data_IF_544762493494
#
_entry.id   IF_544762493494
#
_cell.length_a   1.000
_cell.length_b   1.000
_cell.length_c   1.000
_cell.angle_alpha   90.00
_cell.angle_beta   90.00
_cell.angle_gamma   90.00
#
_symmetry.space_group_name_H-M   'P 1'
#
loop_
_entity.id
_entity.type
_entity.pdbx_description
1 polymer ?
#
# COMPACT_ATOMS: atom_id res chain seq x y z
N UNK A 1 11.11 22.98 -21.81
CA UNK A 1 9.57 23.59 -21.54
C UNK A 1 9.00 22.51 -22.32
N UNK A 2 9.15 22.71 -23.91
CA UNK A 2 7.98 21.92 -24.37
C UNK A 2 8.44 20.64 -24.07
N UNK A 3 9.00 20.02 -23.82
CA UNK A 3 9.01 18.28 -23.43
C UNK A 3 8.28 17.92 -22.23
N UNK A 4 8.78 18.54 -21.07
CA UNK A 4 7.83 18.59 -19.84
C UNK A 4 6.59 18.94 -19.96
N UNK A 5 5.80 19.60 -20.82
CA UNK A 5 4.71 19.85 -20.85
C UNK A 5 3.74 18.91 -21.70
N UNK A 6 4.48 18.64 -22.63
CA UNK A 6 4.31 17.03 -23.29
C UNK A 6 3.71 15.60 -22.90
N UNK A 7 4.83 16.08 -21.55
CA UNK A 7 5.18 14.44 -20.82
C UNK A 7 4.03 14.15 -19.92
N UNK A 8 3.38 15.54 -18.88
CA UNK A 8 2.90 15.50 -18.28
C UNK A 8 1.34 15.46 -18.59
N UNK A 9 0.88 15.69 -19.96
CA UNK A 9 0.02 15.94 -20.68
C UNK A 9 -0.54 14.27 -20.81
N UNK A 10 0.81 13.48 -21.37
CA UNK A 10 0.53 12.01 -21.55
C UNK A 10 0.70 11.42 -20.28
N UNK A 11 1.24 11.49 -19.57
CA UNK A 11 0.96 10.73 -18.04
C UNK A 11 -0.66 10.87 -17.64
N UNK A 12 -0.91 12.85 -17.49
CA UNK A 12 -2.22 12.60 -17.51
C UNK A 12 -3.83 11.74 -18.36
N UNK A 13 -3.13 11.35 -19.21
CA UNK A 13 -3.76 10.82 -20.68
C UNK A 13 -3.81 9.24 -19.69
N UNK A 14 -2.92 8.44 -19.40
CA UNK A 14 -2.14 7.60 -18.90
C UNK A 14 -3.43 6.96 -17.46
N UNK A 15 -3.19 8.05 -16.89
CA UNK A 15 -3.69 8.05 -15.53
C UNK A 15 -5.04 7.65 -15.76
N UNK A 16 -5.66 8.84 -16.34
CA UNK A 16 -7.33 8.83 -16.76
C UNK A 16 -7.97 7.26 -17.41
N UNK A 17 -6.98 7.41 -18.67
CA UNK A 17 -7.28 5.86 -19.27
C UNK A 17 -6.66 4.12 -18.02
N UNK A 18 -6.19 4.20 -17.32
CA UNK A 18 -6.10 3.29 -16.40
C UNK A 18 -6.93 3.27 -15.29
N UNK A 19 -7.60 4.44 -14.83
CA UNK A 19 -8.75 4.86 -13.58
C UNK A 19 -7.58 5.08 -12.50
N UNK A 20 -6.88 5.88 -12.78
CA UNK A 20 -5.98 6.64 -11.63
C UNK A 20 -6.46 8.16 -11.38
N UNK A 21 -8.05 8.18 -12.07
CA UNK A 21 -8.13 10.19 -12.40
C UNK A 21 -8.01 10.85 -11.04
N UNK A 22 -7.94 10.67 -9.86
CA UNK A 22 -7.94 11.46 -8.81
C UNK A 22 -5.97 11.48 -8.48
N UNK A 23 -5.57 10.80 -9.17
CA UNK A 23 -3.86 11.13 -8.97
C UNK A 23 -3.53 12.11 -10.01
N UNK A 24 -2.45 13.46 -9.22
CA UNK A 24 -2.21 14.81 -9.68
C UNK A 24 -1.00 14.63 -10.12
N UNK A 25 -0.71 15.05 -11.24
CA UNK A 25 0.83 15.35 -12.16
C UNK A 25 0.88 16.81 -11.55
N UNK A 26 2.14 16.74 -10.83
CA UNK A 26 2.96 18.21 -10.93
C UNK A 26 4.28 18.40 -11.50
N UNK A 27 4.24 19.55 -12.58
CA UNK A 27 5.66 19.78 -13.54
C UNK A 27 6.60 20.90 -12.40
N UNK A 28 7.78 20.25 -12.22
CA UNK A 28 9.25 20.90 -11.52
C UNK A 28 9.62 21.63 -12.45
N UNK A 29 10.01 22.81 -12.72
CA UNK A 29 11.33 23.14 -13.26
C UNK A 29 12.10 23.88 -12.65
N UNK A 30 11.73 24.20 -11.05
CA UNK A 30 12.20 24.53 -10.13
C UNK A 30 12.73 23.80 -9.07
N UNK A 31 13.70 23.34 -8.70
CA UNK A 31 14.11 21.95 -7.57
C UNK A 31 13.70 22.25 -6.22
N UNK A 32 13.83 24.15 -5.77
CA UNK A 32 13.35 24.60 -4.89
C UNK A 32 11.67 24.15 -4.12
N UNK A 33 11.16 24.07 -5.55
CA UNK A 33 9.57 23.74 -5.15
C UNK A 33 9.43 22.80 -4.65
N UNK A 34 9.93 21.25 -5.18
CA UNK A 34 10.18 20.16 -5.19
C UNK A 34 10.48 19.87 -4.07
N UNK A 35 11.67 20.15 -3.38
CA UNK A 35 12.15 19.49 -2.04
C UNK A 35 11.37 20.40 -1.36
N UNK A 36 10.68 21.34 -1.25
CA UNK A 36 9.58 21.90 -0.21
C UNK A 36 8.59 20.70 0.16
N UNK A 37 8.26 20.62 -1.06
CA UNK A 37 7.03 19.30 -0.61
C UNK A 37 7.89 17.61 -0.17
N UNK A 38 8.75 17.79 -0.72
CA UNK A 38 9.44 16.41 -0.07
C UNK A 38 9.27 16.31 1.53
N UNK A 39 9.12 17.63 2.07
CA UNK A 39 8.73 17.54 3.73
C UNK A 39 7.20 16.95 4.10
N UNK A 40 6.52 16.90 2.94
CA UNK A 40 5.31 16.22 3.26
C UNK A 40 5.24 14.86 3.49
N UNK A 41 5.35 14.07 4.60
CA UNK A 41 5.23 12.71 5.30
C UNK A 41 4.09 12.18 4.44
N UNK A 42 3.90 11.06 4.08
CA UNK A 42 3.16 9.89 3.43
C UNK A 42 2.06 9.92 2.37
N UNK A 43 2.40 10.83 1.83
CA UNK A 43 2.09 10.76 0.37
C UNK A 43 2.97 10.05 -0.97
N UNK A 44 2.31 9.34 -1.17
CA UNK A 44 2.74 8.36 -2.26
C UNK A 44 3.26 9.08 -3.57
N UNK A 45 4.53 8.95 -3.96
CA UNK A 45 5.16 9.32 -5.09
C UNK A 45 5.42 8.53 -6.26
N UNK A 46 5.26 8.98 -7.59
CA UNK A 46 6.56 8.60 -8.58
C UNK A 46 6.90 9.90 -9.41
N UNK A 47 8.59 9.47 -9.50
CA UNK A 47 9.43 10.64 -10.12
C UNK A 47 9.58 10.28 -11.30
N UNK A 48 9.45 10.93 -12.13
CA UNK A 48 9.34 11.22 -13.30
C UNK A 48 10.76 12.02 -13.56
N UNK A 49 12.23 12.07 -13.89
CA UNK A 49 12.82 12.80 -13.69
C UNK A 49 13.62 12.83 -15.23
N UNK A 50 14.09 13.87 -16.02
CA UNK A 50 14.44 14.14 -16.96
C UNK A 50 16.29 14.59 -16.68
N UNK A 51 16.81 13.78 -17.18
CA UNK A 51 18.40 13.61 -16.13
C UNK A 51 18.93 14.77 -17.27
N UNK A 52 19.03 14.47 -18.36
CA UNK A 52 20.11 15.32 -19.28
C UNK A 52 19.08 16.86 -18.82
N UNK A 53 18.33 17.57 -18.21
CA UNK A 53 17.74 18.71 -18.23
C UNK A 53 18.81 19.16 -16.60
N UNK A 54 18.77 20.78 -16.84
CA UNK A 54 19.32 21.62 -15.72
C UNK A 54 18.01 22.19 -15.15
N UNK A 55 18.10 22.39 -13.78
CA UNK A 55 17.17 22.60 -12.63
C UNK A 55 17.57 23.43 -12.09
N UNK A 56 17.03 25.28 -12.28
CA UNK A 56 17.48 26.17 -11.36
C UNK A 56 17.18 25.77 -9.63
N UNK A 57 18.36 25.83 -8.80
CA UNK A 57 18.01 25.99 -7.05
C UNK A 57 18.99 27.30 -7.32
N UNK A 58 18.20 27.84 -6.49
CA UNK A 58 18.56 29.35 -5.72
C UNK A 58 19.11 30.21 -7.15
N UNK A 59 20.72 30.13 -7.13
CA UNK A 59 21.18 30.98 -8.14
C UNK A 59 22.41 29.52 -8.67
N UNK A 60 22.33 28.80 -8.48
CA UNK A 60 22.70 27.32 -9.22
C UNK A 60 22.20 26.62 -9.76
N UNK A 61 22.65 25.85 -11.08
CA UNK A 61 22.65 24.62 -11.97
C UNK A 61 22.56 23.58 -11.57
N UNK A 62 21.45 22.65 -10.89
CA UNK A 62 21.86 21.00 -11.25
C UNK A 62 21.33 20.11 -12.06
N UNK A 63 21.39 19.10 -12.18
CA UNK A 63 21.39 17.98 -13.06
C UNK A 63 20.06 17.12 -12.54
N UNK A 64 19.37 16.32 -13.41
CA UNK A 64 18.31 15.44 -12.49
C UNK A 64 19.13 14.12 -11.76
N UNK A 65 20.46 13.62 -11.76
CA UNK A 65 20.92 13.04 -10.76
C UNK A 65 20.99 13.81 -9.53
N UNK A 66 21.87 15.22 -9.27
CA UNK A 66 21.70 15.74 -8.16
C UNK A 66 20.06 15.51 -7.60
N UNK A 67 19.11 15.92 -8.46
CA UNK A 67 17.58 15.76 -8.04
C UNK A 67 17.15 14.48 -7.21
N UNK A 68 17.88 13.31 -7.81
CA UNK A 68 17.62 12.26 -7.31
C UNK A 68 18.09 11.55 -6.49
N UNK A 69 18.93 11.82 -5.78
CA UNK A 69 19.78 12.15 -4.92
C UNK A 69 19.08 13.30 -4.16
N UNK A 70 19.10 14.05 -4.07
CA UNK A 70 17.82 14.84 -2.90
C UNK A 70 16.47 14.35 -2.88
N UNK A 71 15.70 13.60 -3.22
CA UNK A 71 14.58 12.75 -2.93
C UNK A 71 15.32 11.66 -2.03
N UNK A 72 15.90 11.15 -2.51
CA UNK A 72 16.64 9.87 -1.75
C UNK A 72 16.95 10.26 -0.43
N UNK A 73 17.62 11.17 -0.39
CA UNK A 73 17.64 11.70 1.42
C UNK A 73 16.49 12.05 2.22
N UNK A 74 15.04 11.85 1.86
CA UNK A 74 13.77 12.40 1.85
C UNK A 74 12.85 11.32 1.98
N UNK A 75 12.82 10.62 1.00
CA UNK A 75 12.00 9.81 0.18
C UNK A 75 12.74 8.48 -0.21
N UNK A 76 12.78 7.48 -0.22
CA UNK A 76 13.28 6.17 -0.01
C UNK A 76 12.63 4.83 -0.70
N UNK A 77 11.45 5.38 -0.12
CA UNK A 77 10.46 4.17 -1.06
C UNK A 77 9.78 4.37 -2.48
N UNK A 78 9.55 5.94 -3.04
CA UNK A 78 8.98 6.55 -4.01
C UNK A 78 9.56 5.73 -5.85
N UNK A 79 8.92 5.57 -6.12
CA UNK A 79 9.49 5.06 -7.67
C UNK A 79 10.54 5.88 -8.28
N UNK A 80 11.38 5.76 -8.65
CA UNK A 80 12.27 6.90 -9.73
C UNK A 80 12.48 6.45 -10.59
N UNK A 81 11.96 7.12 -11.61
CA UNK A 81 11.97 6.76 -13.37
C UNK A 81 13.10 7.69 -13.89
N UNK A 82 14.03 7.37 -14.62
CA UNK A 82 14.70 8.57 -15.31
C UNK A 82 14.30 8.89 -17.34
N UNK A 83 14.01 9.93 -17.42
CA UNK A 83 13.78 10.06 -18.88
C UNK A 83 15.49 10.96 -19.65
N UNK A 84 16.02 10.10 -20.35
CA UNK A 84 16.98 10.86 -21.27
C UNK A 84 17.27 10.84 -22.73
N UNK A 85 18.21 11.30 -23.37
CA UNK A 85 18.49 10.23 -24.86
C UNK A 85 19.96 9.97 -24.78
N UNK A 86 20.47 10.11 -23.47
CA UNK A 86 21.83 9.41 -23.69
C UNK A 86 22.30 8.50 -22.95
N UNK A 87 22.15 7.11 -23.39
CA UNK A 87 22.40 5.89 -23.02
C UNK A 87 23.71 5.68 -22.00
N UNK A 88 24.64 6.35 -22.30
CA UNK A 88 25.91 6.48 -21.47
C UNK A 88 25.46 6.72 -20.22
N UNK A 89 24.75 7.56 -19.77
CA UNK A 89 24.49 7.92 -18.24
C UNK A 89 24.07 6.93 -17.47
N UNK A 90 23.64 5.36 -18.06
CA UNK A 90 22.73 4.24 -17.20
C UNK A 90 23.86 3.72 -16.52
N UNK A 91 24.96 3.83 -16.73
CA UNK A 91 26.49 3.10 -16.03
C UNK A 91 26.70 3.93 -14.54
N UNK A 92 26.87 5.79 -15.11
CA UNK A 92 26.85 6.22 -14.11
C UNK A 92 25.68 5.91 -12.58
N UNK A 93 25.02 5.95 -13.33
CA UNK A 93 23.49 5.94 -11.93
C UNK A 93 23.65 4.87 -11.40
N UNK A 94 24.53 3.40 -11.31
CA UNK A 94 24.36 2.79 -10.73
C UNK A 94 25.58 2.95 -9.70
N UNK A 95 26.68 3.70 -9.87
CA UNK A 95 27.61 4.92 -8.48
C UNK A 95 26.90 5.34 -7.75
N UNK A 96 25.66 5.83 -7.72
CA UNK A 96 24.90 7.03 -7.02
C UNK A 96 23.78 6.11 -6.17
N UNK A 97 23.90 4.63 -6.21
CA UNK A 97 23.08 4.15 -5.52
C UNK A 97 21.27 4.24 -5.66
N UNK A 98 20.50 5.12 -6.45
CA UNK A 98 19.87 5.44 -6.15
C UNK A 98 18.57 4.62 -6.21
N UNK A 99 18.59 3.65 -6.63
CA UNK A 99 17.16 2.16 -6.57
C UNK A 99 16.32 3.11 -7.76
N UNK A 100 16.79 3.32 -8.99
CA UNK A 100 15.87 3.67 -10.28
C UNK A 100 15.25 2.36 -10.43
N UNK A 101 13.84 2.86 -10.45
CA UNK A 101 12.62 1.54 -10.81
C UNK A 101 13.14 1.00 -12.39
N UNK A 102 13.26 2.47 -13.52
CA UNK A 102 13.59 2.56 -14.88
C UNK A 102 14.27 3.34 -15.64
N UNK A 103 14.76 3.55 -16.72
CA UNK A 103 15.48 4.27 -17.62
C UNK A 103 14.49 4.36 -18.94
N UNK A 104 13.82 5.19 -19.53
CA UNK A 104 13.42 5.51 -20.56
C UNK A 104 13.89 6.23 -21.51
N UNK A 105 13.76 6.01 -22.67
CA UNK A 105 14.74 6.98 -23.87
C UNK A 105 13.92 7.70 -24.57
N UNK A 106 14.34 9.03 -24.44
CA UNK A 106 12.77 9.80 -25.01
C UNK A 106 13.08 10.14 -26.65
N UNK A 107 13.54 9.61 -27.35
CA UNK A 107 13.77 9.56 -28.84
C UNK A 107 12.71 8.88 -29.45
N UNK A 108 12.16 7.75 -28.98
CA UNK A 108 10.67 7.05 -29.30
C UNK A 108 10.04 7.15 -28.30
N UNK A 109 8.99 8.01 -28.86
CA UNK A 109 7.78 8.74 -28.05
C UNK A 109 6.65 7.65 -27.51
N UNK A 110 6.78 6.49 -28.37
CA UNK A 110 5.87 5.31 -28.01
C UNK A 110 6.25 3.90 -27.14
N UNK A 111 7.73 3.41 -27.97
CA UNK A 111 7.94 2.75 -26.58
C UNK A 111 7.81 3.75 -24.97
N UNK A 112 8.60 5.09 -25.20
CA UNK A 112 8.60 5.31 -23.52
C UNK A 112 7.16 5.40 -22.67
N UNK A 113 5.97 5.86 -24.02
CA UNK A 113 4.27 5.74 -23.17
C UNK A 113 4.37 4.65 -22.97
N UNK A 114 4.64 3.33 -23.22
CA UNK A 114 4.23 2.01 -22.83
C UNK A 114 5.10 2.17 -21.71
N UNK A 115 6.56 2.40 -21.49
CA UNK A 115 6.71 2.35 -20.06
C UNK A 115 6.52 3.00 -19.07
N UNK A 116 6.20 4.07 -19.49
CA UNK A 116 5.49 4.87 -18.44
C UNK A 116 4.43 4.35 -17.71
N UNK A 117 3.76 3.86 -19.03
CA UNK A 117 2.57 2.91 -18.06
C UNK A 117 2.55 1.92 -17.49
N UNK A 118 3.52 1.16 -18.12
CA UNK A 118 4.06 0.16 -17.17
C UNK A 118 4.64 0.38 -15.87
N UNK A 119 4.86 1.44 -15.52
CA UNK A 119 6.26 2.10 -14.25
C UNK A 119 4.40 2.42 -13.33
N UNK A 120 3.81 2.94 -13.95
CA UNK A 120 2.48 3.61 -13.47
C UNK A 120 1.76 2.03 -12.94
N UNK A 121 1.26 1.34 -13.39
CA UNK A 121 1.11 0.02 -13.08
C UNK A 121 1.75 -0.52 -11.76
N UNK A 122 2.96 -0.60 -11.92
CA UNK A 122 3.56 -1.42 -11.04
C UNK A 122 3.91 -0.53 -9.77
N UNK A 123 3.97 0.64 -9.89
CA UNK A 123 3.91 1.79 -8.59
C UNK A 123 3.19 1.54 -7.74
N UNK A 124 1.39 1.77 -8.63
CA UNK A 124 0.27 1.61 -7.81
C UNK A 124 0.21 0.05 -7.03
N UNK A 125 0.29 -0.93 -8.09
CA UNK A 125 1.07 -2.31 -7.64
C UNK A 125 1.30 -2.50 -6.11
N UNK A 126 2.20 -2.19 -6.32
CA UNK A 126 3.58 -1.62 -5.17
C UNK A 126 2.81 -0.90 -3.79
N UNK A 127 2.07 -0.02 -4.23
CA UNK A 127 1.75 0.68 -3.34
C UNK A 127 0.57 0.08 -2.60
N UNK A 128 -0.74 -0.48 -3.39
CA UNK A 128 -1.66 -1.04 -2.61
C UNK A 128 -1.26 -2.25 -1.93
N UNK A 129 -0.25 -2.81 -2.02
CA UNK A 129 0.70 -4.10 -1.38
C UNK A 129 0.84 -3.12 -0.51
N UNK A 130 1.68 -2.39 -0.25
CA UNK A 130 2.03 -1.65 0.80
C UNK A 130 1.33 -1.01 2.07
N UNK A 131 0.29 -0.60 1.56
CA UNK A 131 -1.05 -0.09 1.95
C UNK A 131 -1.47 -1.58 3.10
N UNK A 132 -1.60 -2.21 2.01
CA UNK A 132 -2.48 -3.67 2.25
C UNK A 132 -1.98 -4.09 4.07
N UNK A 133 -0.43 -4.60 3.64
CA UNK A 133 0.16 -4.31 4.66
C UNK A 133 0.82 -3.93 5.72
N UNK A 134 0.40 -2.68 5.12
CA UNK A 134 0.72 -1.61 6.67
C UNK A 134 -0.68 -1.62 7.09
N UNK A 135 -1.85 -1.69 6.77
CA UNK A 135 -3.25 -2.03 7.10
C UNK A 135 -3.47 -3.18 8.24
N UNK A 136 -2.64 -4.32 7.81
CA UNK A 136 -2.58 -6.05 7.91
C UNK A 136 -2.44 -6.12 9.98
N UNK A 137 -1.96 -4.74 10.43
CA UNK A 137 -1.64 -5.04 12.02
C UNK A 137 -2.67 -4.03 12.59
N UNK A 138 -2.72 -4.45 13.82
CA UNK A 138 -3.42 -3.54 14.57
C UNK A 138 -2.61 -4.19 16.06
N UNK A 139 -2.86 -2.89 17.04
CA UNK A 139 -2.37 -2.78 18.39
C UNK A 139 -3.14 -2.96 19.15
N UNK A 140 -2.84 -3.79 20.55
CA UNK A 140 -3.40 -4.04 21.38
C UNK A 140 -2.82 -3.42 22.91
N UNK A 141 -3.05 -3.19 23.98
CA UNK A 141 -2.26 -3.20 25.08
C UNK A 141 -3.03 -4.46 26.20
N UNK A 142 -2.27 -5.11 26.17
CA UNK A 142 -2.51 -6.60 26.99
C UNK A 142 -0.98 -6.72 27.94
N UNK A 143 -1.11 -7.15 29.12
CA UNK A 143 -0.34 -7.40 30.06
C UNK A 143 0.72 -5.99 30.31
N UNK A 144 0.43 -5.50 30.56
CA UNK A 144 1.27 -4.07 30.61
C UNK A 144 2.13 -3.81 29.66
N UNK A 145 2.26 -4.26 28.46
CA UNK A 145 2.55 -4.45 26.93
C UNK A 145 1.93 -3.85 25.75
N UNK A 146 2.50 -3.26 25.14
CA UNK A 146 1.98 -2.95 23.73
C UNK A 146 2.44 -3.64 22.97
N UNK A 147 1.35 -4.39 22.07
CA UNK A 147 1.38 -5.51 21.33
C UNK A 147 0.74 -4.81 19.42
N UNK A 148 1.59 -5.20 18.75
CA UNK A 148 1.31 -5.03 17.41
C UNK A 148 1.16 -6.48 16.69
N UNK A 149 0.07 -6.85 16.56
CA UNK A 149 -0.69 -8.43 15.71
C UNK A 149 -0.79 -8.40 14.40
N UNK A 150 -0.47 -9.01 13.60
CA UNK A 150 -0.62 -9.18 12.33
C UNK A 150 -2.10 -9.88 12.05
N UNK A 151 -2.66 -9.10 11.23
CA UNK A 151 -4.07 -9.57 11.03
C UNK A 151 -4.06 -11.55 10.04
N UNK A 152 -3.33 -11.59 9.95
CA UNK A 152 -2.55 -13.11 9.18
C UNK A 152 -2.38 -13.90 10.80
N UNK A 153 -2.17 -13.43 11.02
CA UNK A 153 -1.52 -14.63 12.73
C UNK A 153 -3.42 -14.66 13.81
N UNK A 154 -4.28 -13.23 13.48
CA UNK A 154 -5.51 -13.57 13.92
C UNK A 154 -6.26 -14.77 13.24
N UNK A 155 -6.93 -15.76 14.25
CA UNK A 155 -7.79 -16.84 13.68
C UNK A 155 -9.16 -16.49 14.07
N UNK A 156 -9.21 -16.17 15.21
CA UNK A 156 -11.22 -15.04 15.95
C UNK A 156 -10.73 -14.18 16.59
N UNK A 157 -12.00 -13.27 17.14
CA UNK A 157 -12.30 -12.81 18.40
C UNK A 157 -13.88 -13.49 18.68
N UNK A 158 -13.48 -13.47 20.46
CA UNK A 158 -14.83 -13.85 21.21
C UNK A 158 -14.67 -12.99 22.35
N UNK A 159 -16.31 -12.94 23.08
CA UNK A 159 -16.31 -12.60 24.03
C UNK A 159 -15.53 -13.53 25.14
N UNK A 160 -15.11 -12.57 26.13
CA UNK A 160 -14.53 -12.85 27.22
C UNK A 160 -15.36 -13.11 28.58
N UNK A 161 -14.97 -14.06 29.53
CA UNK A 161 -16.03 -14.01 30.95
C UNK A 161 -15.61 -12.92 31.63
N UNK A 162 -15.00 -11.61 31.15
CA UNK A 162 -14.54 -10.57 32.10
C UNK A 162 -15.55 -9.48 31.24
N UNK A 163 -16.39 -8.76 31.97
CA UNK A 163 -17.20 -7.90 31.56
C UNK A 163 -16.18 -6.91 30.19
N UNK A 164 -16.68 -6.32 29.18
CA UNK A 164 -15.89 -5.41 28.44
C UNK A 164 -14.66 -5.75 27.43
N UNK A 165 -14.15 -7.09 28.03
CA UNK A 165 -12.96 -7.25 27.87
C UNK A 165 -13.52 -8.65 26.16
N UNK A 166 -12.34 -8.79 25.54
CA UNK A 166 -12.50 -9.72 24.36
C UNK A 166 -11.46 -10.60 24.58
N UNK A 167 -11.39 -12.03 23.84
CA UNK A 167 -10.43 -13.12 23.49
C UNK A 167 -10.04 -12.44 22.14
N UNK A 168 -8.79 -12.54 21.84
CA UNK A 168 -8.00 -12.72 20.72
C UNK A 168 -7.25 -13.91 20.30
N UNK A 169 -7.53 -14.74 19.73
CA UNK A 169 -7.20 -15.82 19.60
C UNK A 169 -6.24 -16.24 18.33
N UNK A 170 -5.24 -16.23 18.12
CA UNK A 170 -4.07 -15.90 17.43
C UNK A 170 -3.19 -17.32 17.05
N UNK A 171 -2.52 -17.45 16.16
CA UNK A 171 -1.76 -18.33 15.88
C UNK A 171 -0.69 -19.29 16.68
N UNK A 172 -0.46 -17.90 17.35
CA UNK A 172 0.57 -18.11 18.92
C UNK A 172 0.11 -18.05 20.16
N UNK A 173 -0.27 -17.32 20.03
CA UNK A 173 -0.91 -16.75 21.55
C UNK A 173 -2.57 -16.28 21.67
N UNK A 174 -3.00 -16.20 22.77
CA UNK A 174 -4.30 -15.33 23.24
C UNK A 174 -4.26 -14.70 24.01
N UNK A 175 -4.78 -13.56 23.54
CA UNK A 175 -4.65 -12.02 24.49
C UNK A 175 -5.94 -11.86 24.89
N UNK A 176 -5.69 -10.80 26.01
CA UNK A 176 -7.35 -10.35 26.35
C UNK A 176 -7.04 -8.67 26.64
N UNK A 177 -8.13 -8.29 26.32
CA UNK A 177 -8.31 -6.59 26.07
C UNK A 177 -9.68 -6.33 26.07
N UNK A 178 -9.46 -5.11 26.61
CA UNK A 178 -11.13 -4.09 26.40
C UNK A 178 -11.18 -4.03 24.88
N UNK A 179 -11.86 -3.99 24.12
CA UNK A 179 -12.92 -3.64 22.98
C UNK A 179 -13.77 -4.21 23.31
N UNK A 180 -14.72 -3.79 21.72
CA UNK A 180 -15.80 -4.13 21.37
C UNK A 180 -16.01 -4.91 20.20
N UNK A 181 -16.64 -6.19 20.16
CA UNK A 181 -16.22 -7.18 18.98
C UNK A 181 -17.65 -6.12 17.85
N UNK A 182 -18.56 -5.56 17.90
CA UNK A 182 -18.96 -4.58 17.03
C UNK A 182 -18.25 -3.96 16.33
N UNK A 183 -17.07 -3.64 16.64
CA UNK A 183 -16.07 -2.45 16.15
C UNK A 183 -14.90 -3.16 15.05
N UNK A 184 -15.06 -4.52 15.66
CA UNK A 184 -13.75 -5.44 14.47
C UNK A 184 -14.29 -5.29 13.42
N UNK A 185 -15.05 -6.26 12.63
CA UNK A 185 -15.34 -5.97 11.62
C UNK A 185 -14.77 -4.96 10.56
N UNK A 186 -15.11 -3.46 11.03
CA UNK A 186 -14.25 -2.25 10.61
C UNK A 186 -12.82 -2.01 10.49
N UNK A 187 -12.44 -3.16 11.03
CA UNK A 187 -10.92 -3.13 10.77
C UNK A 187 -10.37 -3.58 9.50
N UNK A 188 -10.79 -4.55 8.78
CA UNK A 188 -10.31 -5.27 7.59
C UNK A 188 -11.35 -5.94 7.36
N UNK A 189 -11.90 -5.86 5.41
CA UNK A 189 -12.59 -7.02 5.27
C UNK A 189 -12.82 -8.58 5.47
N UNK A 190 -11.45 -8.73 6.40
CA UNK A 190 -10.92 -10.59 6.94
C UNK A 190 -11.90 -10.72 7.73
N UNK A 191 -12.16 -9.78 8.53
CA UNK A 191 -12.83 -10.22 9.78
C UNK A 191 -14.37 -10.03 9.87
N UNK A 192 -15.10 -10.86 10.01
CA UNK A 192 -16.72 -11.43 9.60
C UNK A 192 -17.08 -11.48 10.82
N UNK A 193 -18.34 -10.67 11.40
CA UNK A 193 -18.69 -11.31 12.44
C UNK A 193 -20.07 -12.06 11.93
N UNK A 194 -20.22 -13.38 12.69
CA UNK A 194 -20.78 -14.90 12.40
C UNK A 194 -21.65 -15.14 14.38
N UNK A 195 -21.15 -14.65 15.01
CA UNK A 195 -22.35 -14.48 15.58
C UNK A 195 -21.87 -12.89 17.17
N UNK A 196 -22.79 -13.21 17.78
CA UNK A 196 -22.93 -12.14 19.25
C UNK A 196 -21.89 -12.02 19.82
N UNK A 197 -20.65 -13.52 19.88
CA UNK A 197 -20.10 -13.71 20.58
C UNK A 197 -18.65 -13.93 19.77
N UNK A 198 -18.45 -14.05 18.39
CA UNK A 198 -17.66 -14.03 17.53
C UNK A 198 -17.76 -13.46 16.45
N UNK A 199 -16.19 -13.36 16.28
CA UNK A 199 -16.29 -12.45 14.85
C UNK A 199 -14.87 -13.45 14.12
N UNK A 200 -14.67 -13.83 12.88
CA UNK A 200 -13.43 -14.74 12.66
C UNK A 200 -12.89 -13.80 11.51
N UNK A 201 -11.81 -14.24 11.52
CA UNK A 201 -10.80 -13.99 10.12
C UNK A 201 -11.22 -14.89 9.14
N UNK A 202 -11.75 -14.79 7.86
CA UNK A 202 -12.00 -15.34 6.98
C UNK A 202 -10.96 -16.26 6.06
N UNK A 203 -9.82 -15.89 6.47
CA UNK A 203 -8.93 -16.74 5.56
C UNK A 203 -8.77 -18.12 6.36
N UNK A 204 -8.54 -17.73 7.92
CA UNK A 204 -8.84 -19.03 8.70
C UNK A 204 -9.50 -19.72 9.11
N UNK A 205 -10.90 -20.11 8.26
CA UNK A 205 -11.95 -20.85 7.93
C UNK A 205 -11.20 -21.80 7.36
N UNK A 206 -11.47 -23.26 7.61
CA UNK A 206 -11.12 -24.84 7.34
C UNK A 206 -12.46 -25.44 6.76
N UNK A 207 -13.69 -24.80 7.51
CA UNK A 207 -14.86 -25.52 6.92
C UNK A 207 -16.26 -24.96 7.51
N UNK A 208 -16.86 -24.99 6.70
CA UNK A 208 -18.24 -24.43 7.26
C UNK A 208 -19.74 -25.39 7.18
N UNK A 209 -20.11 -26.08 8.35
CA UNK A 209 -21.12 -26.87 8.73
C UNK A 209 -22.33 -25.68 8.74
N UNK A 210 -23.06 -25.33 7.40
CA UNK A 210 -24.26 -24.67 7.60
C UNK A 210 -25.43 -25.58 8.05
N UNK A 211 -26.04 -27.03 8.22
CA UNK A 211 -27.12 -27.84 8.84
C UNK A 211 -26.33 -27.53 10.49
N UNK A 212 -25.30 -27.56 11.37
CA UNK A 212 -24.91 -27.32 12.43
C UNK A 212 -24.65 -26.14 12.97
N UNK A 213 -24.97 -24.82 12.41
CA UNK A 213 -24.20 -23.66 12.31
C UNK A 213 -23.34 -23.67 12.85
N UNK A 214 -21.90 -24.18 12.60
CA UNK A 214 -20.36 -24.15 13.05
C UNK A 214 -19.72 -23.71 12.04
N UNK A 215 -18.53 -23.29 12.67
CA UNK A 215 -17.20 -23.05 11.68
C UNK A 215 -16.02 -23.47 12.36
N UNK A 216 -15.61 -24.40 11.44
CA UNK A 216 -14.02 -24.89 12.19
C UNK A 216 -13.33 -24.03 11.88
N UNK A 217 -12.50 -23.17 12.32
CA UNK A 217 -11.02 -22.51 12.49
C UNK A 217 -9.75 -23.67 11.98
N UNK A 218 -9.27 -22.73 11.70
CA UNK A 218 -7.68 -23.42 11.37
C UNK A 218 -6.76 -24.07 12.62
N UNK A 219 -7.08 -23.67 13.84
CA UNK A 219 -6.38 -24.20 15.02
C UNK A 219 -7.40 -25.21 15.86
N UNK A 220 -8.94 -25.50 14.99
CA UNK A 220 -9.36 -26.55 15.10
C UNK A 220 -10.67 -26.54 16.26
N UNK A 221 -10.80 -25.26 16.36
CA UNK A 221 -11.46 -24.64 17.31
C UNK A 221 -13.18 -24.34 16.46
N UNK A 222 -14.32 -24.60 17.23
CA UNK A 222 -15.60 -23.97 16.21
C UNK A 222 -16.48 -23.24 16.94
N UNK A 223 -16.47 -22.38 16.00
CA UNK A 223 -17.49 -20.96 16.55
C UNK A 223 -18.57 -21.66 15.54
N UNK A 224 -19.54 -21.04 16.33
CA UNK A 224 -21.14 -20.83 16.46
C UNK A 224 -21.35 -19.54 15.40
N UNK A 225 -22.29 -19.99 14.91
CA UNK A 225 -22.74 -18.99 13.15
C UNK A 225 -24.45 -18.66 13.92
N UNK A 226 -24.58 -17.43 14.37
CA UNK A 226 -26.33 -17.14 14.45
C UNK A 226 -26.70 -16.87 13.24
N UNK A 227 -27.85 -17.91 12.86
CA UNK A 227 -29.24 -17.11 11.65
C UNK A 227 -28.84 -16.38 11.16
N UNK A 228 -28.73 -15.22 11.72
CA UNK A 228 -28.40 -13.43 10.77
C UNK A 228 -27.77 -13.81 10.38
N UNK A 229 -26.31 -14.17 10.60
CA UNK A 229 -25.23 -13.99 10.08
C UNK A 229 -25.05 -14.99 8.72
N UNK A 230 -25.82 -16.24 8.58
CA UNK A 230 -25.65 -17.23 8.17
C UNK A 230 -25.57 -17.09 6.24
N UNK A 231 -26.52 -16.38 6.12
CA UNK A 231 -27.06 -15.73 4.83
C UNK A 231 -25.47 -14.93 4.31
N UNK A 232 -24.91 -13.95 5.11
CA UNK A 232 -24.19 -13.03 4.98
C UNK A 232 -22.71 -13.91 4.17
N UNK A 233 -22.43 -15.13 5.30
CA UNK A 233 -21.32 -16.23 5.28
C UNK A 233 -21.37 -16.97 3.80
N UNK A 234 -22.28 -17.54 3.46
CA UNK A 234 -22.68 -18.05 2.54
C UNK A 234 -22.19 -17.16 0.68
N UNK A 235 -22.14 -16.19 0.88
CA UNK A 235 -22.19 -15.44 -0.11
C UNK A 235 -20.45 -14.76 0.11
N UNK A 236 -20.04 -14.79 0.69
CA UNK A 236 -17.97 -14.12 1.38
C UNK A 236 -17.19 -15.43 0.64
N UNK A 237 -18.05 -16.41 0.96
CA UNK A 237 -17.15 -18.02 0.83
C UNK A 237 -17.14 -18.84 -0.57
N UNK A 238 -18.44 -17.57 -1.33
CA UNK A 238 -18.23 -18.49 -2.91
C UNK A 238 -17.57 -17.59 -4.22
N UNK A 239 -17.17 -16.31 -3.46
CA UNK A 239 -15.99 -15.76 -3.83
C UNK A 239 -14.70 -15.94 -3.83
#
# INVERSE_FOLDING_TARGET
>A
VCFGMKLKEKINNILIKEGFDNDVVRLYHNANLLLKELTEKNKVRIYFIVVDAKYKISNELCDGLWIAQKIRESDYISPIIFLTNHIEMILGIFDYRLEVMDFILKHDMEIAESKIKACIKIAHKRHIKEKNYRSNFFTIYSDFSLWKISFDEVIYFETSTIPHKIKLVTTSRIFEFYKSLKSLPDLDACFIRVHKSFVVNKYHIVSLDLKKNNIKMSNGHICRISNTYRNILKNIIKT
#
